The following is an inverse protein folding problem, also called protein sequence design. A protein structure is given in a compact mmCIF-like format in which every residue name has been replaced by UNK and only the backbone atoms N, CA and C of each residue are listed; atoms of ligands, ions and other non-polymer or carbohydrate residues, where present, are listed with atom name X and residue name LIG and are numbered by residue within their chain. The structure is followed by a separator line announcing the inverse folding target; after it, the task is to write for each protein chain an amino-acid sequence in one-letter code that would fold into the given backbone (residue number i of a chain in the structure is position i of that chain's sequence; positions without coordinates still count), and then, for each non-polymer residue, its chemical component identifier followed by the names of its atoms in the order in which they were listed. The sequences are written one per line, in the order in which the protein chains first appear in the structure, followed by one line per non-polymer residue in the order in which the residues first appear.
data_IF_263567001024
#
_entry.id   IF_263567001024
#
_cell.length_a   1.000
_cell.length_b   1.000
_cell.length_c   1.000
_cell.angle_alpha   90.00
_cell.angle_beta   90.00
_cell.angle_gamma   90.00
#
_symmetry.space_group_name_H-M   'P 1'
#
loop_
_entity.id
_entity.type
_entity.pdbx_description
1 polymer ?
#
# COMPACT_ATOMS: atom_id res chain seq x y z
N UNK A 1 14.71 -1.41 2.22
CA UNK A 1 13.77 -1.21 1.11
C UNK A 1 12.62 -2.44 0.80
N UNK A 2 13.07 -3.51 1.75
CA UNK A 2 12.00 -4.96 2.03
C UNK A 2 10.34 -4.22 2.04
N UNK A 3 10.17 -2.76 2.77
CA UNK A 3 9.08 -2.62 3.53
C UNK A 3 8.53 -1.72 1.98
N UNK A 4 8.86 -1.36 1.39
CA UNK A 4 8.73 -0.53 0.13
C UNK A 4 7.98 -1.58 -1.17
N UNK A 5 9.18 -2.50 -0.97
CA UNK A 5 8.88 -4.15 -2.15
C UNK A 5 7.41 -4.26 -1.34
N UNK A 6 7.15 -4.78 -0.21
CA UNK A 6 6.39 -5.51 0.70
C UNK A 6 5.12 -4.44 0.36
N UNK A 7 4.83 -2.83 0.10
CA UNK A 7 3.91 -2.37 -0.19
C UNK A 7 3.49 -2.50 -1.57
N UNK A 8 4.38 -2.66 -2.44
CA UNK A 8 3.85 -2.81 -3.75
C UNK A 8 3.68 -4.40 -4.16
N UNK A 9 4.22 -5.14 -3.97
CA UNK A 9 3.96 -6.70 -4.30
C UNK A 9 3.16 -7.33 -3.43
N UNK A 10 2.76 -6.98 -2.53
CA UNK A 10 1.64 -7.34 -1.35
C UNK A 10 0.26 -6.78 -1.14
N UNK A 11 0.94 -5.81 -0.57
CA UNK A 11 -0.10 -4.88 0.02
C UNK A 11 -1.13 -4.36 -0.62
N UNK A 12 -0.53 -3.64 -1.73
CA UNK A 12 -1.06 -2.92 -3.00
C UNK A 12 -2.10 -3.36 -3.98
N UNK A 13 -1.30 -4.71 -4.56
CA UNK A 13 -2.28 -5.72 -4.86
C UNK A 13 -3.48 -6.29 -4.15
N UNK A 14 -3.23 -6.62 -3.10
CA UNK A 14 -4.41 -7.35 -2.39
C UNK A 14 -5.79 -6.77 -1.75
N UNK A 15 -4.71 -5.04 -1.55
CA UNK A 15 -6.04 -4.72 -1.16
C UNK A 15 -6.40 -3.89 -2.66
N UNK A 16 -6.13 -3.81 -4.00
CA UNK A 16 -6.84 -3.43 -5.26
C UNK A 16 -7.58 -4.07 -5.88
N UNK A 17 -7.50 -5.58 -5.32
CA UNK A 17 -8.61 -6.51 -5.59
C UNK A 17 -9.83 -5.94 -5.14
N UNK A 18 -10.37 -5.79 -4.19
CA UNK A 18 -11.47 -5.15 -3.60
C UNK A 18 -11.96 -3.83 -4.27
N UNK A 19 -11.45 -3.68 -5.75
CA UNK A 19 -12.47 -2.53 -6.15
C UNK A 19 -12.00 -3.07 -7.30
N UNK A 20 -12.91 -2.54 -8.09
CA UNK A 20 -13.69 -2.37 -9.20
C UNK A 20 -12.56 -0.78 -10.48
N UNK A 21 -11.58 -1.55 -10.96
CA UNK A 21 -10.57 -0.56 -11.73
C UNK A 21 -9.96 -1.23 -12.75
N UNK A 22 -8.65 -0.71 -13.33
CA UNK A 22 -7.94 -1.63 -14.24
C UNK A 22 -7.12 -1.46 -14.21
N UNK A 23 -6.34 -1.36 -12.68
CA UNK A 23 -5.09 -1.26 -12.82
C UNK A 23 -4.28 -2.80 -13.11
N UNK A 24 -2.61 -2.69 -13.57
CA UNK A 24 -2.73 -4.44 -13.25
C UNK A 24 -2.54 -5.11 -12.08
N UNK A 25 -2.52 -4.35 -10.50
CA UNK A 25 -3.26 -4.49 -9.33
C UNK A 25 -3.80 -5.29 -8.91
N UNK A 26 -4.93 -5.08 -10.23
CA UNK A 26 -6.27 -5.57 -10.40
C UNK A 26 -6.59 -6.87 -10.76
N UNK A 27 -5.88 -6.45 -12.66
CA UNK A 27 -5.99 -7.87 -13.00
C UNK A 27 -5.44 -8.47 -13.75
N UNK A 28 -4.38 -8.61 -12.99
CA UNK A 28 -3.58 -9.13 -12.87
C UNK A 28 -2.86 -10.12 -11.42
N UNK A 29 -3.03 -9.54 -10.47
CA UNK A 29 -3.14 -9.51 -9.22
C UNK A 29 -1.53 -8.95 -8.94
N UNK A 30 -0.53 -8.79 -9.77
CA UNK A 30 0.39 -7.92 -9.72
C UNK A 30 1.23 -7.41 -9.67
N UNK A 31 1.86 -6.64 -9.41
CA UNK A 31 2.38 -5.13 -9.34
C UNK A 31 3.59 -5.37 -10.61
N UNK A 32 2.96 -4.29 -11.57
CA UNK A 32 3.50 -3.67 -12.87
C UNK A 32 4.11 -2.76 -13.01
N UNK A 33 4.90 -2.35 -11.74
CA UNK A 33 5.25 -0.97 -11.69
C UNK A 33 4.88 0.29 -12.60
N UNK A 34 3.14 0.46 -12.43
CA UNK A 34 2.15 1.12 -13.12
C UNK A 34 2.12 2.25 -12.66
N UNK A 35 2.16 3.81 -13.34
CA UNK A 35 1.73 4.70 -13.10
C UNK A 35 0.11 5.36 -13.66
N UNK A 36 -0.52 4.40 -13.99
CA UNK A 36 -1.91 4.51 -14.47
C UNK A 36 -3.00 5.39 -12.97
N UNK A 37 -3.67 6.07 -13.84
CA UNK A 37 -4.98 6.57 -12.94
C UNK A 37 -5.10 5.24 -12.10
N UNK A 38 -5.68 5.78 -11.34
CA UNK A 38 -6.34 4.73 -10.29
C UNK A 38 -4.95 3.72 -9.24
N UNK A 39 -3.90 4.09 -9.70
CA UNK A 39 -2.68 3.72 -8.84
C UNK A 39 -2.79 3.44 -7.34
N UNK A 40 -2.94 2.50 -6.95
CA UNK A 40 -3.33 2.45 -5.38
C UNK A 40 -1.67 2.67 -4.09
N UNK A 41 -0.50 2.62 -4.81
CA UNK A 41 0.38 2.74 -4.45
C UNK A 41 1.45 4.23 -5.32
N UNK A 42 0.52 5.21 -5.49
CA UNK A 42 0.93 6.74 -6.08
C UNK A 42 2.18 7.06 -5.32
N UNK A 43 2.43 7.02 -3.70
CA UNK A 43 2.91 8.02 -2.84
C UNK A 43 3.52 6.91 -2.06
N UNK A 44 4.82 6.62 -2.13
CA UNK A 44 5.20 6.28 -0.79
C UNK A 44 6.27 6.77 -0.12
N UNK A 45 6.17 7.66 1.52
CA UNK A 45 6.90 8.16 1.98
C UNK A 45 7.41 7.49 3.13
N UNK A 46 8.94 7.68 3.33
CA UNK A 46 9.68 7.45 4.17
C UNK A 46 9.96 8.83 5.05
N UNK A 47 9.34 8.73 6.64
CA UNK A 47 9.60 9.14 7.43
C UNK A 47 10.80 9.29 8.24
N UNK A 48 11.78 10.03 7.90
CA UNK A 48 13.00 9.51 9.08
C UNK A 48 12.84 10.21 10.56
N UNK A 49 11.53 11.45 10.89
CA UNK A 49 11.73 11.74 11.53
C UNK A 49 11.02 13.15 11.61
N UNK A 50 9.77 13.16 13.04
CA UNK A 50 8.98 14.12 12.99
C UNK A 50 9.06 14.29 14.42
N UNK A 51 9.35 16.03 14.51
CA UNK A 51 9.49 16.61 15.78
C UNK A 51 8.45 17.07 16.51
N UNK A 52 7.37 17.19 15.41
CA UNK A 52 6.04 17.68 16.61
C UNK A 52 5.61 16.45 17.51
N UNK A 53 5.36 16.44 18.54
CA UNK A 53 5.27 15.34 19.99
C UNK A 53 3.81 14.88 18.85
N UNK A 54 3.59 13.29 19.50
CA UNK A 54 2.07 12.70 18.86
C UNK A 54 1.57 13.20 17.57
N UNK A 55 2.52 13.28 16.42
CA UNK A 55 2.05 13.35 15.43
C UNK A 55 1.51 11.73 14.29
N UNK A 56 2.35 11.25 14.74
CA UNK A 56 2.63 9.87 13.84
C UNK A 56 1.91 8.91 15.00
N UNK A 57 0.56 8.10 14.70
CA UNK A 57 -0.05 7.38 15.77
C UNK A 57 0.35 5.93 15.31
N UNK A 58 0.54 5.13 15.47
CA UNK A 58 1.10 3.10 14.56
C UNK A 58 -0.66 2.82 15.96
N UNK A 59 -1.09 2.53 14.99
CA UNK A 59 -2.37 1.21 15.80
C UNK A 59 -2.30 0.01 14.76
N UNK A 60 -1.67 -1.25 16.26
CA UNK A 60 -1.49 -2.55 15.58
C UNK A 60 -2.27 -3.24 16.42
N UNK A 61 -3.44 -3.84 15.06
CA UNK A 61 -4.86 -4.54 15.61
C UNK A 61 -4.22 -6.48 15.50
N UNK A 62 -4.05 -6.58 16.53
CA UNK A 62 -4.13 -8.93 16.73
C UNK A 62 -4.97 -9.50 16.26
N UNK A 63 -6.14 -8.43 15.66
CA UNK A 63 -7.14 -9.83 15.38
C UNK A 63 -7.52 -9.57 13.35
N UNK A 64 -7.88 -10.52 12.87
CA UNK A 64 -7.72 -10.99 11.79
C UNK A 64 -8.99 -10.17 11.29
N UNK A 65 -9.16 -9.10 10.60
CA UNK A 65 -9.90 -8.21 9.97
C UNK A 65 -9.87 -8.55 8.43
N UNK A 66 -9.24 -9.42 8.18
CA UNK A 66 -8.84 -9.57 6.87
C UNK A 66 -8.26 -8.99 6.03
N UNK A 67 -8.68 -8.31 4.50
CA UNK A 67 -7.37 -7.68 3.73
C UNK A 67 -7.97 -6.63 3.10
#
# INVERSE_FOLDING_TARGET
DAAVERARTVAAPQNKQRFDSKTPCEVTGACADCKSDGCICNQILVTRNCNPPGRIKFILVGEDLGL
#
